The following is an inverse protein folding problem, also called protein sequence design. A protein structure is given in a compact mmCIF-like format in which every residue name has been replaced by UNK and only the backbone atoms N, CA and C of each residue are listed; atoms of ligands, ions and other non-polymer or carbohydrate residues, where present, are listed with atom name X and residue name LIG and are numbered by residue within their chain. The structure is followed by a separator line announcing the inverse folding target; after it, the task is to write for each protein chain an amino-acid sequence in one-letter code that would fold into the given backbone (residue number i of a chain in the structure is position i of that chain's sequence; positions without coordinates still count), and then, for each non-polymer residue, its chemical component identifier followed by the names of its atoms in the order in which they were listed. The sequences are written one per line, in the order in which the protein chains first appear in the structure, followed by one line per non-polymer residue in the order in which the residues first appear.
data_IF_035674758724
#
_entry.id   IF_035674758724
#
_cell.length_a   1.000
_cell.length_b   1.000
_cell.length_c   1.000
_cell.angle_alpha   90.00
_cell.angle_beta   90.00
_cell.angle_gamma   90.00
#
_symmetry.space_group_name_H-M   'P 1'
#
loop_
_entity.id
_entity.type
_entity.pdbx_description
1 polymer ?
#
# COMPACT_ATOMS: atom_id res chain seq x y z
N UNK A 1 -19.35 -16.92 -17.97
CA UNK A 1 -18.12 -16.44 -16.64
C UNK A 1 -17.43 -17.20 -17.05
N UNK A 2 -16.21 -17.17 -17.12
CA UNK A 2 -14.97 -17.84 -16.92
C UNK A 2 -14.47 -18.08 -15.31
N UNK A 3 -14.34 -19.07 -14.60
CA UNK A 3 -13.88 -19.52 -13.34
C UNK A 3 -12.37 -20.18 -13.94
N UNK A 4 -11.56 -19.94 -13.00
CA UNK A 4 -10.16 -20.23 -12.92
C UNK A 4 -10.18 -20.60 -11.45
N UNK A 5 -9.17 -21.64 -11.20
CA UNK A 5 -8.94 -22.64 -9.68
C UNK A 5 -9.83 -23.98 -10.00
N UNK A 6 -9.85 -24.74 -8.80
CA UNK A 6 -8.98 -23.69 -7.41
C UNK A 6 -7.57 -23.65 -7.67
N UNK A 7 -6.91 -22.70 -6.99
CA UNK A 7 -5.41 -22.48 -6.66
C UNK A 7 -4.70 -23.29 -5.65
N UNK A 8 -4.20 -23.95 -5.81
CA UNK A 8 -3.41 -23.94 -4.27
C UNK A 8 -1.42 -23.39 -3.95
N UNK A 9 -1.22 -24.09 -3.07
CA UNK A 9 0.05 -23.44 -2.69
C UNK A 9 1.22 -22.92 -3.66
N UNK A 10 1.19 -23.87 -4.59
CA UNK A 10 1.97 -23.35 -5.48
C UNK A 10 0.76 -24.13 -7.19
N UNK A 11 0.54 -23.00 -8.17
CA UNK A 11 0.05 -23.20 -9.15
C UNK A 11 0.56 -23.00 -9.91
N UNK A 12 1.10 -23.41 -11.37
CA UNK A 12 1.86 -22.52 -12.24
C UNK A 12 0.49 -22.38 -13.66
N UNK A 13 1.06 -21.55 -14.16
CA UNK A 13 0.05 -21.00 -15.07
C UNK A 13 0.71 -21.26 -17.12
N UNK A 14 0.14 -22.12 -17.69
CA UNK A 14 1.15 -22.44 -18.82
C UNK A 14 0.12 -22.80 -20.45
N UNK A 15 0.70 -21.93 -21.27
CA UNK A 15 0.04 -21.98 -22.25
C UNK A 15 0.74 -21.19 -23.58
N UNK A 16 0.49 -20.90 -24.51
CA UNK A 16 0.93 -20.78 -26.15
C UNK A 16 0.81 -18.68 -25.92
N UNK A 17 2.02 -18.61 -26.74
CA UNK A 17 1.59 -16.92 -26.63
C UNK A 17 0.41 -16.69 -27.74
N UNK A 18 -0.25 -15.21 -26.80
CA UNK A 18 -1.52 -14.69 -27.43
C UNK A 18 -2.13 -15.99 -26.55
N UNK A 19 -2.29 -16.70 -25.24
CA UNK A 19 -3.19 -17.76 -24.63
C UNK A 19 -3.79 -16.60 -23.47
N UNK A 20 -3.83 -15.64 -23.39
CA UNK A 20 -4.65 -14.57 -22.66
C UNK A 20 -3.90 -14.84 -20.55
N UNK A 21 -2.42 -15.80 -21.10
CA UNK A 21 -1.97 -15.87 -19.32
C UNK A 21 -1.56 -14.40 -18.70
N UNK A 22 -1.32 -13.44 -19.43
CA UNK A 22 -1.04 -11.82 -18.56
C UNK A 22 -2.40 -11.69 -18.50
N UNK A 23 -3.54 -11.26 -19.65
CA UNK A 23 -4.69 -10.64 -19.13
C UNK A 23 -5.18 -11.60 -18.04
N UNK A 24 -4.86 -13.07 -17.58
CA UNK A 24 -5.34 -13.49 -15.86
C UNK A 24 -4.29 -13.31 -15.11
N UNK A 25 -2.68 -12.19 -15.04
CA UNK A 25 -2.39 -12.03 -14.31
C UNK A 25 -2.94 -9.89 -13.87
N UNK A 26 -3.46 -9.43 -14.98
CA UNK A 26 -4.36 -8.15 -15.50
C UNK A 26 -5.70 -8.40 -14.40
N UNK A 27 -6.43 -9.85 -14.60
CA UNK A 27 -7.48 -9.32 -14.05
C UNK A 27 -6.89 -9.89 -12.18
N UNK A 28 -6.26 -10.28 -12.21
CA UNK A 28 -6.18 -10.66 -10.79
C UNK A 28 -5.66 -9.56 -10.10
N UNK A 29 -4.49 -8.64 -10.82
CA UNK A 29 -4.31 -7.22 -10.11
C UNK A 29 -5.22 -6.52 -10.12
N UNK A 30 -6.55 -6.45 -11.02
CA UNK A 30 -7.46 -5.09 -10.99
C UNK A 30 -8.58 -5.90 -9.76
N UNK A 31 -8.31 -7.13 -9.34
CA UNK A 31 -9.18 -7.32 -8.49
C UNK A 31 -8.83 -6.75 -7.06
N UNK A 32 -7.24 -7.41 -7.40
CA UNK A 32 -6.22 -7.06 -5.56
C UNK A 32 -6.61 -5.37 -5.71
N UNK A 33 -6.79 -4.34 -6.62
CA UNK A 33 -6.91 -2.94 -6.47
C UNK A 33 -5.97 -2.61 -7.27
N UNK A 34 -4.81 -3.20 -8.10
CA UNK A 34 -4.04 -2.43 -8.42
C UNK A 34 -4.34 -1.20 -9.56
N UNK A 35 -3.63 -0.07 -9.74
CA UNK A 35 -3.72 1.11 -10.58
C UNK A 35 -3.43 0.79 -11.96
N UNK A 36 -4.50 1.21 -12.49
CA UNK A 36 -5.04 0.67 -14.28
C UNK A 36 -3.90 1.25 -15.25
N UNK A 37 -3.24 2.47 -14.54
CA UNK A 37 -1.70 2.96 -14.82
C UNK A 37 -0.38 1.55 -15.44
N UNK A 38 -0.71 0.58 -14.23
CA UNK A 38 0.04 -0.54 -14.06
C UNK A 38 -0.36 -1.97 -14.93
N UNK A 39 -1.88 -2.00 -15.10
CA UNK A 39 -2.33 -2.46 -15.87
C UNK A 39 -2.11 -2.06 -17.37
N UNK A 40 -2.53 -3.12 -18.41
CA UNK A 40 -2.43 -2.98 -20.34
C UNK A 40 -2.84 -2.05 -20.80
N UNK A 41 -3.86 -0.83 -19.77
CA UNK A 41 -4.81 0.10 -20.33
C UNK A 41 -4.70 1.41 -19.60
N UNK A 42 -4.80 2.30 -20.57
CA UNK A 42 -5.03 3.97 -19.37
C UNK A 42 -6.12 3.95 -18.48
N UNK A 43 -7.53 3.51 -19.44
CA UNK A 43 -9.02 3.57 -18.91
C UNK A 43 -9.43 1.92 -18.35
N UNK A 44 -10.42 2.11 -17.56
CA UNK A 44 -10.90 0.47 -17.02
C UNK A 44 -11.80 0.10 -17.97
N UNK A 45 -12.40 1.10 -19.52
CA UNK A 45 -12.84 0.42 -19.90
C UNK A 45 -11.90 -0.20 -21.13
N UNK A 46 -10.39 -0.15 -21.53
CA UNK A 46 -9.77 -1.10 -21.78
C UNK A 46 -9.17 -2.41 -21.75
N UNK A 47 -9.70 -2.76 -20.23
CA UNK A 47 -9.62 -4.28 -19.97
C UNK A 47 -10.91 -4.72 -20.21
N UNK A 48 -11.88 -4.65 -20.20
CA UNK A 48 -13.31 -5.14 -21.52
C UNK A 48 -12.41 -6.09 -22.63
N UNK A 49 -13.14 -7.38 -22.52
CA UNK A 49 -13.00 -7.65 -24.00
C UNK A 49 -13.97 -7.05 -24.88
N UNK A 50 -13.09 -6.46 -25.90
CA UNK A 50 -13.56 -6.39 -27.07
C UNK A 50 -14.27 -7.29 -28.10
N UNK A 51 -15.03 -7.57 -29.08
CA UNK A 51 -15.68 -8.37 -29.85
C UNK A 51 -15.19 -7.96 -31.05
N UNK A 52 -14.89 -8.88 -31.76
CA UNK A 52 -14.42 -8.36 -33.44
C UNK A 52 -15.42 -7.38 -34.15
N UNK A 53 -15.44 -6.27 -34.62
CA UNK A 53 -16.48 -5.57 -35.10
C UNK A 53 -16.93 -4.59 -34.10
N UNK A 54 -16.99 -4.97 -32.92
CA UNK A 54 -17.22 -4.17 -31.98
C UNK A 54 -17.02 -3.01 -31.94
N UNK A 55 -17.57 -1.63 -31.72
CA UNK A 55 -17.38 -0.67 -31.47
C UNK A 55 -16.95 -0.03 -29.91
N UNK A 56 -15.64 0.45 -29.83
CA UNK A 56 -15.21 0.57 -28.29
C UNK A 56 -15.85 0.99 -27.17
N UNK A 57 -17.23 2.05 -27.52
CA UNK A 57 -18.56 2.62 -27.28
C UNK A 57 -19.06 1.40 -26.63
N UNK A 58 -19.98 0.46 -27.33
CA UNK A 58 -20.47 -0.80 -27.47
C UNK A 58 -19.81 -1.54 -26.49
N UNK A 59 -18.22 -1.86 -26.21
CA UNK A 59 -17.43 -2.74 -25.83
C UNK A 59 -17.38 -2.21 -24.17
N UNK A 60 -17.02 -0.60 -24.00
CA UNK A 60 -17.13 0.02 -22.79
C UNK A 60 -18.45 -0.14 -22.17
N UNK A 61 -19.53 -0.10 -22.93
CA UNK A 61 -20.77 -0.12 -22.42
C UNK A 61 -20.98 -1.20 -21.22
N UNK A 62 -20.69 -2.58 -21.21
CA UNK A 62 -20.46 -3.70 -20.78
C UNK A 62 -20.10 -3.99 -19.84
N UNK A 63 -21.13 -4.35 -18.53
CA UNK A 63 -19.68 -4.25 -16.88
C UNK A 63 -19.23 -5.48 -17.23
N UNK A 64 -18.81 -5.56 -16.74
CA UNK A 64 -17.23 -5.72 -16.57
C UNK A 64 -16.96 -6.39 -15.36
N UNK A 65 -16.93 -7.64 -14.22
CA UNK A 65 -16.52 -8.19 -12.77
C UNK A 65 -15.62 -9.25 -12.74
N UNK A 66 -14.77 -8.86 -11.96
CA UNK A 66 -14.16 -10.48 -11.32
C UNK A 66 -13.77 -10.07 -10.02
N UNK A 67 -14.08 -11.75 -9.61
CA UNK A 67 -14.39 -12.02 -8.29
C UNK A 67 -13.14 -13.03 -7.97
N UNK A 68 -12.98 -12.61 -6.92
CA UNK A 68 -11.75 -13.34 -6.02
C UNK A 68 -12.44 -14.00 -4.36
N UNK A 69 -12.10 -15.51 -4.54
CA UNK A 69 -12.65 -15.42 -3.19
C UNK A 69 -11.44 -16.35 -2.64
N UNK A 70 -10.98 -15.94 -1.20
CA UNK A 70 -10.11 -16.07 -0.12
C UNK A 70 -10.35 -17.32 0.73
N UNK A 71 -9.82 -17.97 0.63
CA UNK A 71 -10.30 -19.22 1.78
C UNK A 71 -8.94 -19.15 2.66
N UNK A 72 -9.54 -18.81 4.02
CA UNK A 72 -8.71 -18.82 5.08
C UNK A 72 -8.55 -20.32 5.70
N UNK A 73 -7.86 -20.88 5.75
CA UNK A 73 -7.11 -22.41 6.39
C UNK A 73 -6.54 -22.28 7.44
N UNK A 74 -7.60 -22.35 8.49
CA UNK A 74 -7.19 -22.50 10.09
C UNK A 74 -6.37 -24.00 9.89
N UNK A 75 -5.39 -24.22 10.13
CA UNK A 75 -4.88 -25.90 10.58
C UNK A 75 -5.09 -26.14 11.92
N UNK A 76 -4.95 -25.30 12.66
CA UNK A 76 -5.25 -25.18 14.00
C UNK A 76 -6.07 -25.65 14.95
N UNK A 77 -7.68 -25.69 14.25
CA UNK A 77 -8.49 -26.30 15.56
C UNK A 77 -9.47 -26.42 14.77
N UNK A 78 -9.37 -27.12 13.42
CA UNK A 78 -10.76 -27.78 12.94
C UNK A 78 -12.33 -26.92 12.60
N UNK A 79 -11.95 -25.48 12.88
CA UNK A 79 -13.04 -24.45 12.49
C UNK A 79 -12.69 -24.46 11.02
N UNK A 80 -14.19 -24.71 10.47
CA UNK A 80 -14.53 -24.50 9.22
C UNK A 80 -13.36 -23.52 8.08
N UNK A 81 -13.75 -23.24 6.90
CA UNK A 81 -13.25 -22.73 6.03
C UNK A 81 -13.73 -21.59 5.89
N UNK A 82 -13.07 -20.47 6.58
CA UNK A 82 -13.56 -18.69 6.51
C UNK A 82 -13.24 -18.37 4.98
N UNK A 83 -14.50 -18.35 3.97
CA UNK A 83 -14.45 -17.64 2.56
C UNK A 83 -15.16 -16.92 2.35
N UNK A 84 -14.02 -15.91 1.87
CA UNK A 84 -14.30 -14.08 1.59
C UNK A 84 -13.90 -14.00 0.33
N UNK A 85 -15.32 -13.14 -0.78
CA UNK A 85 -15.61 -13.22 -1.79
C UNK A 85 -15.42 -11.22 -1.95
N UNK A 86 -14.16 -11.24 -2.54
CA UNK A 86 -14.01 -10.18 -2.97
C UNK A 86 -14.06 -9.87 -4.56
N UNK A 87 -15.04 -8.75 -5.06
CA UNK A 87 -15.77 -8.81 -6.04
C UNK A 87 -15.64 -6.95 -6.60
N UNK A 88 -14.78 -6.74 -7.47
CA UNK A 88 -14.60 -5.37 -8.18
C UNK A 88 -15.22 -5.66 -10.06
N UNK A 89 -15.91 -4.36 -10.33
CA UNK A 89 -17.35 -4.35 -11.18
C UNK A 89 -16.55 -2.60 -11.52
N UNK A 90 -16.64 -3.07 -13.51
CA UNK A 90 -16.58 -1.67 -14.59
C UNK A 90 -17.55 -1.44 -14.68
N UNK A 91 -18.06 -0.55 -14.06
CA UNK A 91 -18.97 0.26 -14.61
C UNK A 91 -19.60 1.01 -15.99
N UNK A 92 -20.30 0.88 -16.95
CA UNK A 92 -20.44 1.17 -17.83
C UNK A 92 -20.20 2.88 -17.74
N UNK A 93 -20.25 3.40 -16.62
CA UNK A 93 -19.76 4.70 -16.40
C UNK A 93 -18.13 4.79 -15.94
N UNK A 94 -17.43 4.20 -16.27
CA UNK A 94 -16.38 3.79 -16.29
C UNK A 94 -15.65 3.65 -15.29
N UNK A 95 -16.27 3.66 -14.02
CA UNK A 95 -16.28 3.42 -12.73
C UNK A 95 -16.15 2.41 -12.23
N UNK A 96 -15.66 2.33 -10.98
CA UNK A 96 -15.21 0.68 -10.63
C UNK A 96 -16.37 0.34 -9.06
N UNK A 97 -17.28 -0.19 -9.00
CA UNK A 97 -17.39 -0.49 -7.74
C UNK A 97 -16.76 -1.17 -7.01
N UNK A 98 -17.38 -2.00 -6.05
CA UNK A 98 -15.93 -2.66 -4.79
C UNK A 98 -17.89 -3.73 -3.98
N UNK A 99 -17.15 -4.66 -3.98
CA UNK A 99 -18.02 -5.55 -3.11
C UNK A 99 -17.26 -6.58 -2.34
N UNK A 100 -17.58 -6.65 -1.31
CA UNK A 100 -17.43 -7.90 -0.23
C UNK A 100 -18.36 -9.21 0.26
N UNK A 101 -18.15 -10.23 0.07
CA UNK A 101 -19.42 -10.99 0.54
C UNK A 101 -20.99 -10.88 -0.18
N UNK A 102 -20.62 -10.33 -1.32
CA UNK A 102 -22.03 -9.73 -1.84
C UNK A 102 -22.46 -8.24 -1.75
N UNK A 103 -21.78 -7.65 -0.04
CA UNK A 103 -22.69 -6.27 -0.12
C UNK A 103 -21.68 -5.27 -0.77
N UNK A 104 -22.04 -4.21 -1.09
CA UNK A 104 -21.21 -3.00 -1.74
C UNK A 104 -20.66 -2.63 -0.58
N UNK A 105 -19.12 -2.28 -0.54
CA UNK A 105 -18.27 -1.37 0.63
C UNK A 105 -17.50 -0.17 -0.26
N UNK A 106 -17.29 0.88 0.47
CA UNK A 106 -16.27 1.72 -0.03
C UNK A 106 -15.54 1.30 -0.46
N UNK A 107 -14.32 1.90 -1.06
CA UNK A 107 -13.16 2.01 -2.11
C UNK A 107 -11.95 1.16 -0.80
N UNK A 108 -12.38 2.59 0.56
CA UNK A 108 -11.47 2.38 1.32
C UNK A 108 -11.50 1.42 2.24
N UNK A 109 -12.78 0.97 2.65
CA UNK A 109 -12.91 -0.68 3.61
C UNK A 109 -12.58 -1.83 2.52
N UNK A 110 -12.90 -1.63 0.78
CA UNK A 110 -12.40 -2.81 0.51
C UNK A 110 -10.69 -2.95 0.37
N UNK A 111 -10.07 -2.04 0.16
CA UNK A 111 -8.39 -1.47 0.59
C UNK A 111 -8.41 -2.31 2.33
N UNK A 112 -8.95 -1.76 3.11
CA UNK A 112 -8.94 -2.16 4.84
C UNK A 112 -9.07 -3.73 4.84
N UNK A 113 -9.83 -4.30 3.77
CA UNK A 113 -10.41 -6.18 4.13
C UNK A 113 -9.05 -6.96 3.34
N UNK A 114 -8.51 -5.63 2.17
CA UNK A 114 -7.37 -6.54 1.48
C UNK A 114 -5.70 -6.15 2.25
N UNK A 115 -5.91 -5.41 3.19
CA UNK A 115 -4.55 -5.02 4.28
C UNK A 115 -4.86 -5.90 5.18
N UNK A 116 -5.92 -6.32 5.49
CA UNK A 116 -6.25 -6.96 6.64
C UNK A 116 -5.85 -8.91 6.15
N UNK A 117 -5.84 -9.02 5.15
CA UNK A 117 -4.96 -10.33 4.60
C UNK A 117 -3.77 -9.99 4.09
N UNK A 118 -3.16 -8.88 4.73
CA UNK A 118 -1.81 -8.89 4.07
C UNK A 118 -1.31 -8.76 2.53
N UNK A 119 -2.18 -8.08 1.93
CA UNK A 119 -2.08 -7.85 0.56
C UNK A 119 -2.42 -6.26 0.59
N UNK A 120 -1.21 -5.76 0.46
CA UNK A 120 -0.60 -4.29 0.40
C UNK A 120 -1.21 -3.77 -1.04
N UNK A 121 -2.45 -3.33 -1.33
CA UNK A 121 -2.08 -2.96 -2.77
C UNK A 121 -1.33 -2.07 -3.16
N UNK A 122 -1.35 -0.77 -2.42
CA UNK A 122 -0.03 0.11 -2.32
C UNK A 122 1.13 0.11 -2.39
N UNK A 123 1.33 -1.11 -1.40
CA UNK A 123 3.06 -1.08 -1.86
C UNK A 123 3.14 -2.93 -2.92
N UNK A 124 2.47 -3.44 -3.75
CA UNK A 124 2.61 -4.32 -4.51
C UNK A 124 3.72 -5.42 -4.19
N UNK A 125 3.45 -5.54 -2.51
CA UNK A 125 3.51 -6.79 -1.97
C UNK A 125 3.67 -8.44 -2.74
N UNK A 126 2.89 -8.49 -3.13
CA UNK A 126 2.32 -9.70 -3.96
C UNK A 126 2.46 -9.79 -5.77
N UNK A 127 2.70 -8.81 -5.95
CA UNK A 127 2.82 -8.99 -7.75
C UNK A 127 4.25 -8.50 -8.10
N UNK A 128 4.47 -9.55 -8.94
CA UNK A 128 6.63 -8.86 -9.75
C UNK A 128 5.72 -8.95 -11.37
N UNK A 129 6.05 -8.06 -11.63
CA UNK A 129 5.33 -7.92 -13.26
C UNK A 129 6.70 -7.96 -14.18
N UNK A 130 6.75 -8.16 -15.41
CA UNK A 130 7.93 -8.14 -16.28
C UNK A 130 9.01 -7.01 -16.25
N UNK A 131 9.66 -7.24 -15.67
CA UNK A 131 10.37 -5.99 -15.67
C UNK A 131 10.86 -5.42 -14.38
N UNK A 132 10.23 -5.87 -13.35
CA UNK A 132 10.22 -5.25 -11.72
C UNK A 132 11.57 -5.59 -11.59
N UNK A 133 12.07 -6.79 -12.03
CA UNK A 133 13.53 -7.28 -11.85
C UNK A 133 14.53 -6.38 -12.03
N UNK A 134 14.36 -5.57 -13.38
CA UNK A 134 15.47 -5.00 -14.09
C UNK A 134 14.92 -3.47 -13.10
N UNK A 135 13.82 -2.99 -12.98
CA UNK A 135 13.23 -1.64 -11.87
C UNK A 135 14.45 -1.76 -10.71
N UNK A 136 14.19 -2.78 -9.85
CA UNK A 136 14.87 -3.73 -8.84
C UNK A 136 16.04 -3.41 -8.92
N UNK A 137 16.99 -3.81 -9.84
CA UNK A 137 18.39 -4.04 -9.67
C UNK A 137 19.23 -2.13 -10.32
N UNK A 138 18.09 -1.24 -10.67
CA UNK A 138 18.72 -0.15 -10.86
C UNK A 138 17.75 1.10 -9.83
N UNK A 139 17.24 0.73 -8.06
CA UNK A 139 16.46 1.16 -7.51
C UNK A 139 17.48 1.92 -6.73
N UNK A 140 17.28 3.05 -6.17
CA UNK A 140 18.23 3.79 -5.41
C UNK A 140 18.00 3.15 -4.11
N UNK A 141 19.34 3.43 -3.15
CA UNK A 141 19.13 3.29 -1.61
C UNK A 141 17.78 3.48 -0.49
N UNK A 142 17.33 5.11 -0.99
CA UNK A 142 16.47 5.22 -0.47
C UNK A 142 15.29 4.77 -0.66
N UNK A 143 14.94 4.46 -2.65
CA UNK A 143 13.81 3.92 -2.54
C UNK A 143 13.05 2.94 -2.06
N UNK A 144 14.71 1.99 -2.10
CA UNK A 144 14.57 0.35 -1.02
C UNK A 144 14.21 0.81 0.31
N UNK A 145 14.87 1.60 0.64
CA UNK A 145 14.47 2.20 2.38
C UNK A 145 12.73 1.87 2.30
N UNK A 146 12.55 2.98 1.26
CA UNK A 146 11.11 3.22 1.13
C UNK A 146 9.88 2.79 1.01
N UNK A 147 10.33 1.65 -0.08
CA UNK A 147 9.89 -0.01 0.31
C UNK A 147 9.85 -0.89 1.49
N UNK A 148 11.09 -1.50 2.14
CA UNK A 148 10.91 -1.95 2.83
C UNK A 148 9.89 -1.10 4.08
N UNK A 149 9.82 0.02 4.22
CA UNK A 149 8.77 1.09 5.09
C UNK A 149 7.41 0.24 4.82
N UNK A 150 6.98 0.10 3.85
CA UNK A 150 5.51 0.21 3.31
C UNK A 150 5.26 -1.64 3.44
N UNK A 151 6.56 -2.08 2.98
CA UNK A 151 5.95 -3.39 3.35
C UNK A 151 5.92 -3.95 4.81
N UNK A 152 6.94 -3.18 5.43
CA UNK A 152 6.81 -3.46 7.24
C UNK A 152 5.17 -2.82 7.97
N UNK A 153 4.78 -2.33 6.66
CA UNK A 153 3.74 -1.45 7.55
C UNK A 153 4.69 -0.04 8.69
N UNK A 154 5.65 0.19 9.07
CA UNK A 154 6.37 1.64 9.85
C UNK A 154 6.03 2.36 9.20
N UNK A 155 5.78 2.80 7.85
CA UNK A 155 5.71 3.70 7.01
C UNK A 155 4.48 4.41 7.70
N UNK A 156 3.56 3.80 8.17
CA UNK A 156 2.16 4.62 8.76
C UNK A 156 2.77 5.54 10.38
N UNK A 157 3.56 5.26 10.72
CA UNK A 157 4.36 5.74 12.19
C UNK A 157 5.61 6.80 11.79
N UNK A 158 5.39 7.23 10.40
CA UNK A 158 6.98 7.78 9.91
C UNK A 158 6.36 9.98 10.36
N UNK A 159 4.80 10.20 10.02
CA UNK A 159 4.53 11.53 10.32
C UNK A 159 4.66 11.55 11.99
N UNK A 160 4.19 10.86 12.58
CA UNK A 160 4.44 10.46 14.24
C UNK A 160 5.25 10.59 14.81
N UNK A 161 6.69 10.14 14.40
CA UNK A 161 7.76 9.91 14.57
C UNK A 161 8.66 11.48 14.32
N UNK A 162 8.14 11.85 12.83
CA UNK A 162 8.63 13.27 12.49
C UNK A 162 8.82 14.27 13.32
N UNK A 163 7.30 14.44 13.91
CA UNK A 163 6.62 15.38 14.73
C UNK A 163 7.33 15.00 16.34
N UNK A 164 7.22 14.11 16.67
CA UNK A 164 7.86 13.85 18.27
C UNK A 164 9.28 14.26 18.73
N UNK A 165 9.94 13.81 17.15
CA UNK A 165 11.65 14.31 16.93
C UNK A 165 11.69 15.78 16.89
N UNK A 166 10.78 16.42 16.02
CA UNK A 166 10.94 18.21 15.78
C UNK A 166 10.62 18.19 17.68
N UNK A 167 9.68 17.88 18.00
CA UNK A 167 9.27 18.41 19.60
C UNK A 167 10.49 18.25 20.31
N UNK A 168 10.77 17.05 20.33
CA UNK A 168 12.47 16.43 21.17
C UNK A 168 13.22 17.60 20.88
N UNK A 169 13.75 17.76 19.35
CA UNK A 169 14.85 18.72 19.46
C UNK A 169 14.60 20.61 19.66
N UNK A 170 13.24 20.84 19.39
CA UNK A 170 12.74 22.09 20.50
C UNK A 170 13.04 21.92 21.84
N UNK A 171 12.66 20.90 22.50
CA UNK A 171 13.30 21.13 24.18
C UNK A 171 14.30 20.81 24.22
N UNK A 172 15.17 19.53 23.39
CA UNK A 172 16.97 19.86 23.90
C UNK A 172 17.64 21.09 23.92
N UNK A 173 16.90 21.89 22.63
CA UNK A 173 17.43 23.28 22.58
C UNK A 173 16.90 24.32 23.82
N UNK A 174 15.99 24.40 24.30
CA UNK A 174 15.57 25.06 25.21
C UNK A 174 16.03 24.66 26.63
N UNK A 175 16.29 23.27 26.15
CA UNK A 175 17.30 23.23 27.90
C UNK A 175 18.34 23.73 27.47
N UNK A 176 19.47 23.53 26.51
CA UNK A 176 20.29 24.03 26.20
C UNK A 176 20.49 25.20 26.55
N UNK A 177 19.85 26.36 26.28
CA UNK A 177 19.47 27.54 26.43
C UNK A 177 19.59 28.06 28.22
N UNK A 178 18.50 27.47 28.37
CA UNK A 178 18.35 27.27 30.28
C UNK A 178 20.04 26.77 30.93
N UNK A 179 19.97 25.99 30.66
CA UNK A 179 22.24 25.85 31.39
C UNK A 179 23.33 26.39 30.92
N UNK A 180 22.90 27.30 29.49
CA UNK A 180 23.58 28.48 29.20
C UNK A 180 23.22 29.25 30.16
N UNK A 181 22.04 29.53 30.28
CA UNK A 181 21.37 30.96 31.21
C UNK A 181 22.24 30.58 32.59
N UNK A 182 21.56 29.38 32.80
CA UNK A 182 21.82 29.17 34.79
C UNK A 182 23.29 29.22 35.01
N UNK A 183 24.24 28.81 33.97
CA UNK A 183 25.80 29.11 33.93
C UNK A 183 26.55 30.12 33.66
N UNK A 184 25.82 31.47 33.35
CA UNK A 184 26.16 32.47 33.39
C UNK A 184 25.39 33.46 34.35
N UNK A 185 24.71 33.12 35.34
CA UNK A 185 24.32 33.38 36.43
C UNK A 185 25.05 33.17 37.62
N UNK A 186 25.13 31.87 37.55
CA UNK A 186 26.24 31.66 38.54
C UNK A 186 27.94 32.16 38.62
N UNK A 187 28.16 32.41 37.59
CA UNK A 187 29.64 32.74 36.86
C UNK A 187 29.63 34.46 37.46
N UNK A 188 28.13 35.22 37.30
CA UNK A 188 27.96 36.65 37.76
C UNK A 188 27.86 36.81 39.04
N UNK A 189 27.33 35.82 39.56
CA UNK A 189 27.14 35.95 41.35
C UNK A 189 28.67 35.50 42.06
N UNK A 190 29.31 34.64 41.61
CA UNK A 190 30.91 35.14 41.99
C UNK A 190 31.63 35.80 42.14
N UNK A 191 31.46 36.25 40.52
CA UNK A 191 32.39 37.44 40.55
C UNK A 191 31.77 38.86 41.02
N UNK A 192 30.40 39.09 41.60
CA UNK A 192 29.99 40.14 42.47
C UNK A 192 30.06 39.14 43.52
N UNK A 193 30.05 38.42 44.27
CA UNK A 193 30.73 37.88 45.68
C UNK A 193 32.03 38.17 45.88
N UNK A 194 33.33 38.25 44.76
CA UNK A 194 34.59 38.06 45.04
C UNK A 194 34.57 39.94 45.27
N UNK A 195 34.08 40.88 44.34
CA UNK A 195 34.28 42.20 44.41
C UNK A 195 33.34 42.75 45.59
N UNK A 196 32.51 42.52 46.08
CA UNK A 196 32.03 42.52 47.71
C UNK A 196 33.47 41.91 48.95
N UNK A 197 34.15 41.18 48.94
CA UNK A 197 35.35 41.52 49.70
C UNK A 197 36.43 41.67 49.37
N UNK A 198 36.39 42.14 48.08
CA UNK A 198 37.86 43.22 47.93
C UNK A 198 37.18 44.37 48.28
N UNK A 199 36.16 44.77 48.41
CA UNK A 199 35.47 46.62 48.65
C UNK A 199 35.49 46.09 50.27
N UNK A 200 35.10 45.25 51.42
CA UNK A 200 35.76 45.11 52.81
C UNK A 200 36.68 45.20 53.29
#
# INVERSE_FOLDING_TARGET
RVQVGPFRKFTCIVGPNGAGKSNLMDAISFVLGVRTRHLRGDKLADLVHHKEGEPDEAAAARPCAVELVYVEVDESEGRGEKRTVMRRVIQPSNEARFQVDGQAVSQEEYFRRLEAINILSKARNFLVFQGDVTAAAHCQGKDLTNFFEKVSGSISFREEYERLAAEKAKKEDSARDLYTKKRNALNEKKQMSQQKVEAD
#
